data_IF_631460436647
#
_entry.id   IF_631460436647
#
_cell.length_a   1.000
_cell.length_b   1.000
_cell.length_c   1.000
_cell.angle_alpha   90.00
_cell.angle_beta   90.00
_cell.angle_gamma   90.00
#
_symmetry.space_group_name_H-M   'P 1'
#
loop_
_entity.id
_entity.type
_entity.pdbx_description
1 polymer ?
#
# COMPACT_ATOMS: atom_id res chain seq x y z
N UNK A 1 12.56 1.59 -2.90
CA UNK A 1 13.57 2.62 -3.59
C UNK A 1 14.22 3.07 -2.57
N UNK A 2 15.56 4.00 -2.77
CA UNK A 2 16.12 5.10 -2.09
C UNK A 2 16.40 6.47 -2.39
N UNK A 3 15.80 7.27 -1.72
CA UNK A 3 15.22 8.59 -2.46
C UNK A 3 16.91 9.24 -1.14
N UNK A 4 17.24 10.21 -1.69
CA UNK A 4 18.17 11.18 -1.61
C UNK A 4 17.75 12.84 -1.74
N UNK A 5 17.79 12.54 0.02
CA UNK A 5 16.86 14.23 0.76
C UNK A 5 18.20 15.22 0.98
N UNK A 6 17.77 16.72 0.08
CA UNK A 6 18.68 17.46 0.35
C UNK A 6 20.24 17.42 0.25
N UNK A 7 20.71 16.37 -0.94
CA UNK A 7 21.88 15.96 -0.63
C UNK A 7 22.75 14.63 -0.17
N UNK A 8 21.90 14.47 1.22
CA UNK A 8 22.67 13.76 2.22
C UNK A 8 22.02 12.72 3.07
N UNK A 9 20.73 12.83 3.50
CA UNK A 9 20.12 11.99 3.66
C UNK A 9 19.51 11.22 2.76
N UNK A 10 19.96 9.44 3.15
CA UNK A 10 18.56 8.73 2.76
C UNK A 10 17.84 8.02 3.16
N UNK A 11 16.63 7.98 2.41
CA UNK A 11 15.30 7.43 3.18
C UNK A 11 15.28 6.29 2.16
N UNK A 12 14.59 5.35 2.64
CA UNK A 12 14.24 3.88 1.85
C UNK A 12 12.94 3.98 2.28
N UNK A 13 12.05 3.88 1.05
CA UNK A 13 10.43 3.75 0.96
C UNK A 13 10.08 2.64 -0.19
N UNK A 14 9.30 1.62 0.23
CA UNK A 14 8.96 0.54 -1.16
C UNK A 14 7.92 0.84 -1.58
N UNK A 15 8.61 1.67 -2.44
CA UNK A 15 8.01 2.05 -4.38
C UNK A 15 8.99 1.31 -5.06
N UNK A 16 7.59 0.61 -5.79
CA UNK A 16 8.05 -0.37 -7.01
C UNK A 16 8.82 0.54 -8.20
N UNK A 17 7.84 1.36 -8.65
CA UNK A 17 7.79 2.19 -9.85
C UNK A 17 7.73 3.92 -9.63
N UNK A 18 8.60 4.64 -10.38
CA UNK A 18 8.20 5.72 -10.65
C UNK A 18 8.09 6.69 -11.66
N UNK A 19 7.60 7.42 -12.32
CA UNK A 19 7.49 7.95 -13.38
C UNK A 19 7.67 7.65 -14.71
N UNK A 20 6.62 6.32 -14.63
CA UNK A 20 5.68 6.06 -15.96
C UNK A 20 4.79 6.60 -16.71
N UNK A 21 5.48 7.33 -17.59
CA UNK A 21 4.89 8.61 -18.14
C UNK A 21 3.87 8.30 -19.23
N UNK A 22 2.64 7.09 -18.47
CA UNK A 22 1.64 6.74 -19.12
C UNK A 22 0.19 7.71 -20.01
N UNK A 23 0.69 8.63 -18.90
CA UNK A 23 -0.29 10.35 -19.47
C UNK A 23 -0.72 10.16 -20.94
N UNK A 24 0.40 10.10 -21.50
CA UNK A 24 0.89 10.25 -23.17
C UNK A 24 0.39 9.68 -24.13
N UNK A 25 -0.82 8.81 -23.39
CA UNK A 25 -1.30 7.23 -24.09
C UNK A 25 -2.95 7.69 -23.92
N UNK A 26 -3.65 7.60 -25.52
CA UNK A 26 -5.00 7.95 -25.61
C UNK A 26 -5.69 6.93 -24.68
N UNK A 27 -5.16 5.90 -24.17
CA UNK A 27 -6.02 4.86 -23.41
C UNK A 27 -5.93 4.59 -22.20
N UNK A 28 -5.21 5.78 -21.65
CA UNK A 28 -5.17 5.57 -19.90
C UNK A 28 -6.68 6.26 -19.64
N UNK A 29 -6.96 7.30 -20.19
CA UNK A 29 -8.85 7.35 -19.48
C UNK A 29 -9.21 6.43 -19.02
N UNK A 30 -9.36 5.41 -20.28
CA UNK A 30 -10.01 4.10 -19.70
C UNK A 30 -9.77 3.68 -18.87
N UNK A 31 -8.28 2.93 -18.94
CA UNK A 31 -7.70 2.63 -17.37
C UNK A 31 -8.03 2.75 -16.54
N UNK A 32 -7.64 4.05 -16.22
CA UNK A 32 -8.35 4.95 -14.64
C UNK A 32 -9.69 4.98 -14.32
N UNK A 33 -10.23 5.21 -15.17
CA UNK A 33 -11.91 4.79 -14.96
C UNK A 33 -12.05 3.15 -14.63
N UNK A 34 -11.53 2.35 -15.07
CA UNK A 34 -11.84 0.73 -14.92
C UNK A 34 -10.91 0.97 -13.28
N UNK A 35 -9.82 1.03 -13.41
CA UNK A 35 -9.41 1.25 -11.85
C UNK A 35 -10.05 1.40 -10.13
N UNK A 36 -10.95 2.90 -11.18
CA UNK A 36 -11.36 3.41 -10.10
C UNK A 36 -12.76 3.14 -9.54
N UNK A 37 -13.53 2.72 -10.70
CA UNK A 37 -14.39 1.04 -10.97
C UNK A 37 -14.10 0.09 -9.81
N UNK A 38 -13.77 -0.49 -9.74
CA UNK A 38 -12.41 -1.91 -9.24
C UNK A 38 -12.77 -2.07 -7.80
N UNK A 39 -11.87 -0.44 -7.57
CA UNK A 39 -11.66 0.23 -6.16
C UNK A 39 -12.72 0.15 -5.32
N UNK A 40 -13.83 1.72 -5.70
CA UNK A 40 -15.18 0.84 -5.75
C UNK A 40 -15.60 -0.15 -5.03
N UNK A 41 -16.25 -1.13 -6.06
CA UNK A 41 -16.71 -2.17 -5.94
C UNK A 41 -16.01 -3.45 -4.55
N UNK A 42 -14.49 -3.31 -4.79
CA UNK A 42 -13.96 -3.48 -3.42
C UNK A 42 -14.14 -2.99 -2.60
N UNK A 43 -14.16 -2.15 -2.11
CA UNK A 43 -14.08 -0.76 -0.52
C UNK A 43 -15.77 -1.77 -0.26
N UNK A 44 -17.09 -1.91 -1.47
CA UNK A 44 -18.33 -1.95 -1.15
C UNK A 44 -18.40 -3.27 -0.64
N UNK A 45 -17.36 -4.24 -1.31
CA UNK A 45 -17.79 -5.62 -1.42
C UNK A 45 -16.79 -6.21 0.40
N UNK A 46 -15.91 -4.97 0.74
CA UNK A 46 -15.40 -5.41 2.24
C UNK A 46 -15.83 -4.96 2.96
N UNK A 47 -16.78 -3.66 3.01
CA UNK A 47 -18.00 -3.15 3.89
C UNK A 47 -18.79 -4.53 4.50
N UNK A 48 -19.16 -5.06 3.21
CA UNK A 48 -20.16 -6.11 3.24
C UNK A 48 -20.15 -7.55 3.92
N UNK A 49 -18.75 -8.11 3.84
CA UNK A 49 -17.97 -8.65 4.25
C UNK A 49 -17.81 -8.74 5.41
N UNK A 50 -17.76 -7.23 6.38
CA UNK A 50 -16.98 -7.31 7.63
C UNK A 50 -18.31 -7.42 7.93
N UNK A 51 -19.53 -6.63 7.69
CA UNK A 51 -20.51 -7.01 8.19
C UNK A 51 -21.64 -7.88 8.25
N UNK A 52 -21.03 -9.30 7.33
CA UNK A 52 -21.56 -10.62 7.83
C UNK A 52 -20.97 -11.09 8.95
N UNK A 53 -19.18 -10.86 8.66
CA UNK A 53 -18.57 -11.73 9.54
C UNK A 53 -18.74 -10.80 11.17
N UNK A 54 -19.35 -9.80 11.27
CA UNK A 54 -19.96 -9.17 12.50
C UNK A 54 -21.57 -9.62 13.01
N UNK A 55 -21.99 -10.53 12.14
CA UNK A 55 -23.46 -10.60 12.50
C UNK A 55 -23.08 -12.50 12.40
N UNK A 56 -21.88 -13.15 12.37
CA UNK A 56 -22.05 -14.16 12.21
C UNK A 56 -21.74 -14.87 13.45
N UNK A 57 -22.56 -15.77 14.41
CA UNK A 57 -22.71 -16.40 15.35
C UNK A 57 -21.54 -17.72 15.77
N UNK A 58 -21.26 -18.35 14.62
CA UNK A 58 -20.06 -19.86 14.93
C UNK A 58 -18.77 -19.21 15.30
N UNK A 59 -18.25 -18.33 14.84
CA UNK A 59 -17.03 -17.72 15.06
C UNK A 59 -16.56 -17.27 16.68
N UNK A 60 -15.79 -17.33 17.62
CA UNK A 60 -15.59 -16.48 18.69
C UNK A 60 -15.04 -14.94 18.33
N UNK A 61 -15.65 -14.19 19.50
CA UNK A 61 -15.32 -12.69 18.98
C UNK A 61 -14.02 -12.50 18.93
N UNK A 62 -12.86 -12.98 19.19
CA UNK A 62 -11.89 -12.88 19.38
C UNK A 62 -11.36 -13.05 17.47
N UNK A 63 -11.66 -14.22 16.85
CA UNK A 63 -11.44 -14.52 15.64
C UNK A 63 -11.99 -14.37 14.62
N UNK A 64 -13.06 -13.35 14.83
CA UNK A 64 -14.15 -12.01 14.42
C UNK A 64 -13.39 -10.96 14.05
N UNK A 65 -12.92 -10.20 15.19
CA UNK A 65 -12.06 -9.22 15.33
C UNK A 65 -10.58 -9.53 14.52
N UNK A 66 -10.37 -10.48 14.73
CA UNK A 66 -8.93 -10.48 13.54
C UNK A 66 -9.60 -10.60 12.24
N UNK A 67 -10.14 -11.41 11.47
CA UNK A 67 -10.77 -10.96 10.27
C UNK A 67 -10.99 -9.53 10.04
N UNK A 68 -12.07 -9.03 10.62
CA UNK A 68 -12.71 -7.79 10.41
C UNK A 68 -11.45 -7.16 10.05
N UNK A 69 -10.36 -7.25 11.00
CA UNK A 69 -8.95 -6.22 10.66
C UNK A 69 -8.69 -6.42 9.74
N UNK A 70 -7.89 -7.40 8.93
CA UNK A 70 -7.70 -8.52 8.18
C UNK A 70 -8.26 -7.68 7.02
N UNK A 71 -9.51 -7.63 6.93
CA UNK A 71 -10.27 -6.77 5.70
C UNK A 71 -10.06 -5.28 5.97
N UNK A 72 -10.04 -5.18 6.75
CA UNK A 72 -9.91 -3.02 6.83
C UNK A 72 -7.91 -3.18 6.46
N UNK A 73 -7.40 -4.25 6.30
CA UNK A 73 -6.31 -4.08 5.91
C UNK A 73 -6.17 -3.71 4.48
N UNK A 74 -7.46 -3.68 3.68
CA UNK A 74 -7.29 -4.01 2.14
C UNK A 74 -7.78 -2.17 1.88
N UNK A 75 -8.32 -1.91 3.00
CA UNK A 75 -8.55 -0.28 3.09
C UNK A 75 -7.26 0.48 3.20
N UNK A 76 -6.56 -0.04 3.71
CA UNK A 76 -5.30 0.89 4.06
C UNK A 76 -4.24 0.94 2.81
N UNK A 77 -4.71 -0.42 2.12
CA UNK A 77 -3.49 -0.62 0.96
C UNK A 77 -4.24 0.97 -0.50
N UNK A 78 -5.93 0.77 -0.38
CA UNK A 78 -6.49 1.54 -1.19
C UNK A 78 -5.72 2.69 -0.91
N UNK A 79 -5.76 3.23 0.04
CA UNK A 79 -5.55 4.68 0.67
C UNK A 79 -3.98 4.74 0.06
N UNK A 80 -3.50 4.15 0.07
CA UNK A 80 -1.61 3.68 -0.07
C UNK A 80 -1.58 4.13 -1.45
N UNK A 81 -2.56 3.74 -2.46
CA UNK A 81 -2.39 3.79 -3.92
C UNK A 81 -3.12 5.07 -4.26
N UNK A 82 -3.94 5.68 -3.46
CA UNK A 82 -4.34 7.25 -4.10
C UNK A 82 -3.30 7.81 -3.84
N UNK A 83 -2.62 8.11 -2.74
CA UNK A 83 -1.65 8.53 -2.26
C UNK A 83 -0.31 8.68 -3.58
N UNK A 84 -0.23 7.97 -3.72
CA UNK A 84 1.22 7.40 -4.36
C UNK A 84 0.79 7.35 -6.01
N UNK A 85 -0.50 7.50 -6.46
CA UNK A 85 -0.99 7.44 -7.84
C UNK A 85 -0.84 8.61 -8.72
N UNK A 86 -0.15 9.76 -7.91
CA UNK A 86 0.04 10.92 -8.82
C UNK A 86 1.81 10.91 -8.95
N UNK A 87 2.16 10.01 -8.95
CA UNK A 87 3.97 9.91 -8.54
C UNK A 87 4.48 8.65 -9.32
N UNK A 88 3.39 7.53 -9.19
CA UNK A 88 3.32 6.20 -9.93
C UNK A 88 3.35 6.74 -11.76
N UNK A 89 2.24 7.38 -11.85
CA UNK A 89 1.98 7.73 -13.00
C UNK A 89 2.42 9.22 -13.80
N UNK A 90 3.57 9.73 -12.93
CA UNK A 90 4.64 10.96 -13.33
C UNK A 90 3.23 12.20 -13.86
N UNK A 91 2.16 12.16 -12.98
CA UNK A 91 1.50 13.58 -13.03
C UNK A 91 3.06 14.87 -12.44
N UNK A 92 2.91 14.21 -10.92
CA UNK A 92 3.96 15.24 -10.36
C UNK A 92 5.58 14.15 -10.15
N UNK A 93 6.31 14.62 -11.07
CA UNK A 93 7.69 14.56 -11.51
C UNK A 93 8.76 14.44 -10.46
N UNK A 94 9.32 13.47 -9.90
CA UNK A 94 10.38 13.55 -9.09
C UNK A 94 11.56 13.30 -9.52
N UNK A 95 12.70 14.07 -9.81
CA UNK A 95 14.33 14.37 -10.30
C UNK A 95 14.13 14.60 -11.79
N UNK A 96 14.78 13.80 -12.49
CA UNK A 96 14.82 13.39 -13.89
C UNK A 96 13.68 13.30 -14.49
N UNK A 97 13.30 14.12 -15.31
CA UNK A 97 11.64 13.73 -16.28
C UNK A 97 11.24 12.63 -16.98
N UNK A 98 12.88 12.30 -17.85
CA UNK A 98 13.71 11.71 -18.68
C UNK A 98 13.53 9.60 -18.46
N UNK A 99 14.01 9.70 -17.02
CA UNK A 99 14.27 8.68 -16.27
C UNK A 99 13.05 7.70 -15.70
N UNK A 100 13.19 6.64 -16.00
CA UNK A 100 12.12 5.71 -15.51
C UNK A 100 12.72 5.11 -14.20
N UNK A 101 12.14 5.13 -12.62
CA UNK A 101 12.97 4.97 -11.73
C UNK A 101 11.90 3.45 -11.22
N UNK A 102 13.16 2.28 -11.10
CA UNK A 102 12.61 0.88 -11.02
C UNK A 102 13.37 0.20 -9.99
N UNK A 103 14.55 0.84 -9.50
CA UNK A 103 15.27 0.34 -8.84
C UNK A 103 14.75 0.09 -7.16
N UNK A 104 14.71 -1.46 -6.80
CA UNK A 104 14.55 -1.19 -5.10
C UNK A 104 15.40 -1.09 -4.15
N UNK A 105 16.87 -1.28 -4.65
CA UNK A 105 17.67 -0.40 -3.79
C UNK A 105 18.92 -0.42 -4.56
N UNK A 106 19.62 1.06 -4.33
CA UNK A 106 20.98 1.39 -5.36
C UNK A 106 21.73 1.88 -4.81
N UNK A 107 23.36 1.53 -4.54
CA UNK A 107 23.84 1.81 -3.35
C UNK A 107 25.10 2.74 -4.69
N UNK A 108 24.26 3.54 -5.23
CA UNK A 108 25.29 4.80 -6.44
C UNK A 108 23.70 5.89 -6.53
N UNK A 109 24.69 7.11 -6.12
CA UNK A 109 24.15 8.34 -5.09
C UNK A 109 23.69 8.81 -6.71
N UNK A 110 23.62 8.72 -7.95
CA UNK A 110 23.39 9.41 -9.18
C UNK A 110 22.17 8.70 -9.76
N UNK A 111 21.93 7.39 -9.42
CA UNK A 111 21.05 6.80 -9.47
C UNK A 111 19.56 6.80 -8.60
N UNK A 112 19.87 7.66 -7.39
CA UNK A 112 18.99 7.31 -6.28
C UNK A 112 17.85 9.09 -7.33
N UNK A 113 16.73 9.42 -6.42
CA UNK A 113 15.80 10.13 -6.60
C UNK A 113 16.04 10.95 -5.50
N UNK A 114 16.27 12.23 -6.35
CA UNK A 114 16.71 13.44 -5.67
C UNK A 114 15.11 13.87 -4.82
N UNK A 115 15.13 14.02 -3.86
CA UNK A 115 14.13 14.84 -3.50
C UNK A 115 14.58 15.93 -2.04
N UNK A 116 14.28 17.39 -2.69
CA UNK A 116 14.68 18.96 -2.52
C UNK A 116 14.31 19.07 -0.82
N UNK A 117 12.84 18.54 -1.01
CA UNK A 117 12.26 18.47 0.76
C UNK A 117 11.14 17.71 1.05
N UNK A 118 11.31 16.93 2.16
CA UNK A 118 10.68 15.63 2.11
C UNK A 118 9.10 16.42 2.70
N UNK A 119 8.80 17.27 3.34
CA UNK A 119 7.82 17.60 3.37
C UNK A 119 6.85 18.33 2.24
N UNK A 120 8.08 18.61 1.06
CA UNK A 120 6.89 18.95 0.39
C UNK A 120 6.18 17.50 -0.63
N UNK A 121 6.86 16.44 -0.66
CA UNK A 121 6.69 15.15 -1.22
C UNK A 121 6.05 14.17 0.20
N UNK A 122 5.20 14.76 1.28
CA UNK A 122 4.82 13.71 2.15
C UNK A 122 3.47 12.66 2.04
N UNK A 123 3.21 12.80 0.66
CA UNK A 123 2.03 11.68 0.48
C UNK A 123 2.88 10.46 0.08
N UNK A 124 3.54 11.05 -0.85
CA UNK A 124 4.97 9.21 -1.15
C UNK A 124 5.23 8.74 -0.64
N UNK A 125 5.47 9.52 0.93
CA UNK A 125 6.13 9.04 2.19
C UNK A 125 5.33 7.97 2.68
N UNK A 126 4.63 8.97 3.44
CA UNK A 126 2.96 8.10 3.45
C UNK A 126 2.59 7.10 3.09
N UNK A 127 2.13 7.59 1.54
CA UNK A 127 1.67 5.93 1.03
C UNK A 127 2.56 4.81 0.92
N UNK A 128 3.84 5.07 1.04
CA UNK A 128 5.11 4.06 1.18
C UNK A 128 5.11 3.20 2.14
N UNK A 129 4.66 4.19 3.12
CA UNK A 129 4.37 3.53 4.90
C UNK A 129 3.16 2.78 4.80
N UNK A 130 1.92 3.67 4.50
CA UNK A 130 1.05 2.63 4.23
C UNK A 130 0.94 0.92 3.74
N UNK A 131 1.58 1.68 2.46
CA UNK A 131 1.83 -0.23 1.50
C UNK A 131 2.40 -1.28 2.23
N UNK A 132 3.58 -0.70 2.91
CA UNK A 132 4.94 -1.20 3.86
C UNK A 132 4.00 -2.25 4.78
N UNK A 133 3.29 -1.25 5.92
CA UNK A 133 2.28 -1.59 7.01
C UNK A 133 1.36 -3.08 6.34
N UNK A 134 0.55 -2.83 5.45
CA UNK A 134 -0.30 -3.44 5.11
C UNK A 134 0.73 -4.80 4.34
N UNK A 135 1.47 -4.98 4.30
CA UNK A 135 2.44 -6.31 3.93
C UNK A 135 3.00 -6.65 4.78
N UNK A 136 3.43 -5.89 6.12
CA UNK A 136 3.47 -6.52 6.79
C UNK A 136 2.62 -7.41 7.95
N UNK A 137 1.51 -6.40 7.96
CA UNK A 137 0.17 -6.90 8.59
C UNK A 137 -0.40 -8.17 8.06
N UNK A 138 -0.18 -8.26 6.67
CA UNK A 138 -0.60 -9.65 5.47
C UNK A 138 0.02 -10.67 6.05
N UNK A 139 1.02 -10.77 6.32
CA UNK A 139 2.12 -11.74 7.08
C UNK A 139 2.23 -12.17 8.56
N UNK A 140 2.00 -11.11 9.17
CA UNK A 140 1.79 -11.22 10.68
C UNK A 140 0.13 -11.90 10.70
N UNK A 141 -0.80 -11.60 10.40
CA UNK A 141 -2.41 -12.15 10.28
C UNK A 141 -2.31 -13.81 10.45
N UNK A 142 -1.37 -14.25 9.40
CA UNK A 142 -1.50 -15.87 9.52
C UNK A 142 -1.02 -16.51 10.90
N UNK A 143 0.37 -15.81 11.21
CA UNK A 143 0.69 -15.94 13.14
C UNK A 143 -0.56 -15.48 14.03
N UNK A 144 -0.93 -14.83 13.45
CA UNK A 144 -2.06 -14.26 14.62
C UNK A 144 -3.39 -15.27 14.57
N UNK A 145 -3.66 -15.37 13.49
CA UNK A 145 -4.78 -16.74 13.00
C UNK A 145 -4.09 -17.95 13.85
N UNK A 146 -3.22 -18.51 13.69
CA UNK A 146 -2.28 -20.21 14.02
C UNK A 146 -2.65 -19.43 15.25
N UNK A 147 -1.92 -18.85 16.30
CA UNK A 147 -1.70 -18.45 17.29
C UNK A 147 -3.08 -18.45 18.54
N UNK A 148 -4.23 -17.86 18.31
CA UNK A 148 -5.42 -17.96 18.44
C UNK A 148 -5.80 -19.27 18.23
N UNK A 149 -6.02 -20.24 17.04
CA UNK A 149 -6.42 -21.39 17.16
C UNK A 149 -5.85 -22.15 18.19
N UNK A 150 -4.32 -22.01 18.34
CA UNK A 150 -3.36 -22.80 19.32
C UNK A 150 -4.33 -22.66 20.75
N UNK A 151 -3.99 -21.27 21.39
CA UNK A 151 -4.55 -21.20 22.32
C UNK A 151 -6.12 -21.33 22.79
N UNK A 152 -7.21 -21.26 21.52
CA UNK A 152 -8.40 -22.31 21.64
C UNK A 152 -8.30 -23.21 22.36
N UNK A 153 -7.24 -24.15 21.31
CA UNK A 153 -7.34 -25.46 21.19
C UNK A 153 -6.77 -26.07 22.79
N UNK A 154 -5.99 -25.21 23.33
CA UNK A 154 -5.37 -25.34 24.72
C UNK A 154 -6.77 -25.20 26.04
N UNK A 155 -7.13 -24.52 25.79
CA UNK A 155 -8.34 -23.89 25.92
C UNK A 155 -10.03 -24.53 26.91
N UNK A 156 -9.83 -25.66 25.08
CA UNK A 156 -10.60 -26.28 24.98
C UNK A 156 -10.30 -27.86 25.80
N UNK A 157 -9.27 -27.70 26.25
CA UNK A 157 -8.87 -29.30 26.84
C UNK A 157 -9.02 -28.88 28.10
#
# INVERSE_FOLDING_TARGET
MIFLINGTLEMWVAIPILNKALFTSWKYPYVMALDISVFIATTLLIIRASFIISKYKMFHLNLRILLIFQLCQWIEILIARFFMFQYLLGYRFLGNTRKIYHHFWTDNTEEMVPIPNVIDEWPLFLGGFLYTHHFASCIFFLFSVSAERAIASFYLR
#
